data_IF_201481154261
#
_entry.id   IF_201481154261
#
_cell.length_a   1.000
_cell.length_b   1.000
_cell.length_c   1.000
_cell.angle_alpha   90.00
_cell.angle_beta   90.00
_cell.angle_gamma   90.00
#
_symmetry.space_group_name_H-M   'P 1'
#
loop_
_entity.id
_entity.type
_entity.pdbx_description
1 polymer ?
#
# COMPACT_ATOMS: atom_id res chain seq x y z
N UNK A 1 9.35 -27.24 -2.92
CA UNK A 1 8.56 -26.05 -2.40
C UNK A 1 9.76 -24.65 -2.94
N UNK A 2 9.76 -23.83 -3.24
CA UNK A 2 10.12 -22.44 -3.30
C UNK A 2 10.18 -21.81 -1.89
N UNK A 3 10.75 -22.41 -0.45
CA UNK A 3 10.45 -21.34 0.53
C UNK A 3 10.97 -19.98 0.04
N UNK A 4 10.59 -19.02 0.53
CA UNK A 4 10.98 -17.68 0.82
C UNK A 4 12.19 -17.72 1.78
N UNK A 5 13.06 -18.22 0.94
CA UNK A 5 14.80 -17.81 1.99
C UNK A 5 14.17 -16.55 1.33
N UNK A 6 15.06 -15.81 2.57
CA UNK A 6 15.11 -14.24 2.38
C UNK A 6 16.66 -14.26 1.47
N UNK A 7 16.37 -13.50 0.14
CA UNK A 7 17.30 -13.20 -1.04
C UNK A 7 18.48 -13.02 0.17
N UNK A 8 19.12 -13.71 0.82
CA UNK A 8 20.65 -13.73 1.20
C UNK A 8 21.40 -13.15 -0.25
N UNK A 9 21.42 -11.57 -0.62
CA UNK A 9 22.57 -11.26 -1.54
C UNK A 9 23.68 -10.94 -0.80
N UNK A 10 24.55 -12.10 -1.37
CA UNK A 10 26.01 -12.16 -0.75
C UNK A 10 27.02 -11.36 -0.35
N UNK A 11 26.56 -9.96 -1.37
CA UNK A 11 27.10 -9.12 -1.08
C UNK A 11 26.98 -8.20 -0.08
N UNK A 12 25.28 -8.40 0.27
CA UNK A 12 25.09 -7.55 1.33
C UNK A 12 25.36 -7.97 2.62
N UNK A 13 25.46 -6.87 3.95
CA UNK A 13 26.33 -6.90 5.17
C UNK A 13 25.20 -6.83 6.10
N UNK A 14 24.43 -7.64 6.13
CA UNK A 14 22.77 -8.22 7.09
C UNK A 14 23.49 -8.15 8.34
N UNK A 15 24.33 -7.93 9.18
CA UNK A 15 24.96 -7.81 10.53
C UNK A 15 24.71 -6.67 11.33
N UNK A 16 24.36 -5.39 10.49
CA UNK A 16 23.62 -4.52 10.93
C UNK A 16 21.85 -4.85 11.46
N UNK A 17 21.85 -5.13 10.00
CA UNK A 17 20.21 -5.78 10.35
C UNK A 17 19.46 -6.22 10.93
N UNK A 18 20.82 -7.19 11.30
CA UNK A 18 19.79 -8.23 12.80
C UNK A 18 20.45 -7.36 14.03
N UNK A 19 21.50 -6.54 14.19
CA UNK A 19 22.04 -5.88 15.48
C UNK A 19 20.52 -4.93 15.71
N UNK A 20 19.98 -4.55 15.01
CA UNK A 20 18.64 -3.31 14.43
C UNK A 20 17.48 -4.34 15.02
N UNK A 21 17.47 -5.61 14.67
CA UNK A 21 16.09 -6.48 15.15
C UNK A 21 16.25 -6.79 16.37
N UNK A 22 17.54 -7.17 16.69
CA UNK A 22 17.54 -7.48 18.13
C UNK A 22 17.26 -6.42 18.97
N UNK A 23 17.73 -5.12 18.97
CA UNK A 23 17.79 -3.91 19.88
C UNK A 23 16.30 -3.47 19.55
N UNK A 24 15.52 -3.82 18.38
CA UNK A 24 13.89 -3.70 18.40
C UNK A 24 13.31 -4.71 19.35
N UNK A 25 13.98 -5.81 18.92
CA UNK A 25 12.47 -6.80 20.39
C UNK A 25 13.10 -6.30 21.57
N UNK A 26 14.38 -5.92 22.27
CA UNK A 26 14.52 -5.66 23.46
C UNK A 26 14.04 -4.31 23.90
N UNK A 27 13.84 -3.05 23.35
CA UNK A 27 13.69 -2.12 23.42
C UNK A 27 12.52 -1.64 22.76
N UNK A 28 12.19 -2.08 21.76
CA UNK A 28 11.10 -1.65 21.36
C UNK A 28 11.48 -0.42 19.83
N UNK A 29 10.55 0.07 19.32
CA UNK A 29 10.28 0.20 18.04
C UNK A 29 11.23 1.76 18.06
N UNK A 30 11.63 2.11 17.67
CA UNK A 30 12.53 4.14 17.65
C UNK A 30 12.75 4.26 16.19
N UNK A 31 11.74 4.86 15.63
CA UNK A 31 11.95 5.58 14.21
C UNK A 31 13.15 6.38 13.77
N UNK A 32 13.42 7.06 14.88
CA UNK A 32 14.70 7.90 14.71
C UNK A 32 16.44 7.14 14.57
N UNK A 33 16.27 6.04 15.23
CA UNK A 33 17.18 5.03 15.42
C UNK A 33 17.32 4.33 14.10
N UNK A 34 15.94 4.08 14.18
CA UNK A 34 15.79 3.01 12.53
C UNK A 34 16.56 4.41 11.26
N UNK A 35 15.92 5.37 11.40
CA UNK A 35 16.63 6.35 10.37
C UNK A 35 17.71 6.49 9.91
N UNK A 36 18.49 6.97 11.28
CA UNK A 36 19.59 7.29 11.91
C UNK A 36 20.63 6.16 11.32
N UNK A 37 20.27 4.67 11.19
CA UNK A 37 21.75 3.82 10.92
C UNK A 37 21.89 3.54 9.20
N UNK A 38 22.69 3.03 9.45
CA UNK A 38 23.98 3.13 7.86
C UNK A 38 23.55 1.85 7.46
N UNK A 39 22.59 0.67 7.76
CA UNK A 39 22.48 -0.29 7.47
C UNK A 39 21.32 0.10 5.73
N UNK A 40 21.00 1.09 5.35
CA UNK A 40 20.52 1.62 3.99
C UNK A 40 20.82 1.10 3.32
N UNK A 41 20.92 0.49 1.75
CA UNK A 41 21.69 0.48 0.73
C UNK A 41 20.95 0.53 -0.47
N UNK A 42 20.16 1.71 -0.98
CA UNK A 42 19.64 1.73 -1.90
C UNK A 42 20.35 2.00 -3.12
N UNK A 43 19.45 2.19 -4.24
CA UNK A 43 20.27 2.41 -5.39
C UNK A 43 20.80 3.63 -5.26
N UNK A 44 22.39 3.17 -6.07
CA UNK A 44 23.72 4.04 -6.25
C UNK A 44 23.09 5.12 -7.06
N UNK A 45 23.73 6.49 -6.30
CA UNK A 45 23.19 7.89 -6.65
C UNK A 45 21.85 8.52 -6.78
N UNK A 46 21.07 7.75 -5.46
CA UNK A 46 19.80 7.97 -5.50
C UNK A 46 19.86 8.05 -4.01
N UNK A 47 20.72 7.84 -3.40
CA UNK A 47 20.54 6.75 -1.60
C UNK A 47 19.94 8.15 -0.97
N UNK A 48 20.78 9.79 -0.74
CA UNK A 48 19.60 10.56 -0.30
C UNK A 48 18.63 10.52 -0.22
N UNK A 49 17.90 10.75 -1.67
CA UNK A 49 16.34 11.46 -2.22
C UNK A 49 15.51 10.55 -1.27
N UNK A 50 15.94 8.66 -1.81
CA UNK A 50 15.21 7.86 -0.99
C UNK A 50 15.39 7.25 -0.16
N UNK A 51 16.11 8.01 1.28
CA UNK A 51 16.37 8.44 2.47
C UNK A 51 15.29 9.09 2.64
N UNK A 52 15.08 10.77 2.23
CA UNK A 52 14.62 11.34 2.20
C UNK A 52 12.97 11.29 2.43
N UNK A 53 12.84 10.48 1.47
CA UNK A 53 11.18 10.45 0.97
C UNK A 53 10.80 9.03 1.88
N UNK A 54 11.62 8.17 2.27
CA UNK A 54 11.30 7.09 3.20
C UNK A 54 11.41 7.58 4.87
N UNK A 55 12.19 8.88 5.42
CA UNK A 55 11.97 9.71 6.36
C UNK A 55 10.36 10.43 6.21
N UNK A 56 10.10 11.36 5.30
CA UNK A 56 9.25 11.55 5.71
C UNK A 56 8.11 11.40 5.27
N UNK A 57 7.59 10.00 4.83
CA UNK A 57 6.46 8.93 5.12
C UNK A 57 6.89 8.62 6.15
N UNK A 58 7.67 8.27 6.66
CA UNK A 58 7.60 7.21 8.37
C UNK A 58 7.50 8.48 9.24
N UNK A 59 7.54 9.87 9.39
CA UNK A 59 7.15 10.52 10.17
C UNK A 59 5.67 11.06 9.74
N UNK A 60 5.38 11.04 9.06
CA UNK A 60 3.85 11.05 8.54
C UNK A 60 2.69 9.90 9.64
N UNK A 61 3.62 8.89 9.57
CA UNK A 61 2.63 7.43 9.76
C UNK A 61 3.15 6.58 11.54
N UNK A 62 3.78 7.57 12.06
CA UNK A 62 5.00 7.08 13.10
C UNK A 62 5.23 8.12 14.14
N UNK A 63 4.51 8.46 15.12
CA UNK A 63 2.99 7.98 15.58
C UNK A 63 2.64 8.34 14.76
N UNK A 64 1.35 7.95 14.82
CA UNK A 64 0.25 7.96 14.34
C UNK A 64 -0.56 9.11 15.09
N UNK A 65 -0.34 10.29 14.56
CA UNK A 65 -1.42 11.42 15.11
C UNK A 65 -2.11 12.50 13.70
N UNK A 66 -2.23 12.16 12.59
CA UNK A 66 -2.76 13.01 11.76
C UNK A 66 -3.85 11.89 11.05
N UNK A 67 -5.19 12.04 10.78
CA UNK A 67 -5.81 11.43 9.76
C UNK A 67 -4.88 10.62 8.57
N UNK A 68 -4.85 9.29 8.07
CA UNK A 68 -4.38 9.37 6.63
C UNK A 68 -6.01 8.52 5.94
N UNK A 69 -6.37 9.42 4.88
CA UNK A 69 -6.89 9.11 3.89
C UNK A 69 -6.19 8.74 2.32
N UNK A 70 -6.61 7.27 1.87
CA UNK A 70 -6.35 6.88 0.89
C UNK A 70 -7.61 7.35 -0.15
N UNK A 71 -7.53 7.46 -1.53
CA UNK A 71 -8.72 7.62 -2.65
C UNK A 71 -7.99 6.89 -3.85
N UNK A 72 -8.79 5.97 -4.36
CA UNK A 72 -8.24 5.51 -5.37
C UNK A 72 -10.00 5.58 -6.57
N UNK A 73 -9.55 6.14 -7.90
CA UNK A 73 -11.06 6.50 -8.59
C UNK A 73 -10.79 5.25 -9.95
N UNK A 74 -11.65 4.74 -10.54
CA UNK A 74 -11.84 3.81 -10.79
C UNK A 74 -12.60 4.73 -12.78
N UNK A 75 -11.90 4.17 -13.39
CA UNK A 75 -12.34 4.96 -14.66
C UNK A 75 -12.68 3.63 -15.93
N UNK A 76 -13.83 4.05 -17.22
CA UNK A 76 -14.34 3.16 -18.33
C UNK A 76 -12.59 3.03 -18.79
N UNK A 77 -12.14 1.87 -19.36
CA UNK A 77 -11.25 0.90 -19.91
C UNK A 77 -11.58 1.61 -21.37
N UNK A 78 -12.76 1.25 -21.64
CA UNK A 78 -13.22 2.12 -23.34
C UNK A 78 -13.02 3.88 -23.28
N UNK A 79 -13.06 4.51 -22.29
CA UNK A 79 -12.97 6.18 -22.33
C UNK A 79 -12.47 6.49 -20.62
N UNK A 80 -11.30 6.81 -20.49
CA UNK A 80 -11.01 7.13 -19.36
C UNK A 80 -11.22 8.56 -19.03
N UNK A 81 -12.16 9.25 -19.29
CA UNK A 81 -12.77 10.34 -19.02
C UNK A 81 -13.86 10.12 -18.16
N UNK A 82 -14.50 8.93 -18.52
CA UNK A 82 -15.61 8.47 -18.10
C UNK A 82 -15.75 7.74 -16.21
N UNK A 83 -15.66 8.31 -15.28
CA UNK A 83 -15.72 8.16 -13.91
C UNK A 83 -16.58 6.99 -13.87
N UNK A 84 -16.46 5.57 -13.14
CA UNK A 84 -17.19 4.67 -12.96
C UNK A 84 -17.51 4.52 -11.27
N UNK A 85 -16.33 4.40 -10.21
CA UNK A 85 -16.11 4.40 -8.89
C UNK A 85 -15.29 5.33 -8.73
N UNK A 86 -15.04 5.48 -7.26
CA UNK A 86 -14.64 6.54 -6.23
C UNK A 86 -14.55 5.62 -4.70
N UNK A 87 -13.56 5.14 -4.56
CA UNK A 87 -12.96 4.69 -3.35
C UNK A 87 -12.54 5.76 -2.38
N UNK A 88 -12.64 5.25 -1.01
CA UNK A 88 -11.95 5.92 -0.19
C UNK A 88 -12.06 5.01 1.25
N UNK A 89 -10.56 5.57 1.67
CA UNK A 89 -10.31 4.65 3.09
C UNK A 89 -9.93 5.95 4.37
N UNK A 90 -9.68 5.44 5.37
CA UNK A 90 -9.39 6.61 6.41
C UNK A 90 -9.94 6.15 7.65
N UNK A 91 -8.14 6.04 8.09
CA UNK A 91 -7.81 6.16 9.17
C UNK A 91 -7.52 7.33 10.23
N UNK A 92 -8.13 7.19 10.99
CA UNK A 92 -8.69 8.51 11.65
C UNK A 92 -8.05 7.97 13.56
N UNK A 93 -7.06 8.60 13.63
CA UNK A 93 -6.33 8.50 15.10
C UNK A 93 -7.47 8.74 16.75
N UNK A 94 -8.06 9.77 16.00
CA UNK A 94 -9.38 10.09 17.24
C UNK A 94 -10.54 9.24 16.80
N UNK A 95 -10.36 8.84 16.13
CA UNK A 95 -11.73 7.56 16.21
C UNK A 95 -11.33 6.35 16.37
N UNK A 96 -9.85 5.85 16.18
CA UNK A 96 -9.68 4.41 16.75
C UNK A 96 -9.98 4.22 18.32
N UNK A 97 -10.57 2.99 18.40
CA UNK A 97 -10.27 3.20 20.05
C UNK A 97 -9.57 3.14 20.73
N UNK A 98 -9.14 3.53 21.88
CA UNK A 98 -7.93 3.70 22.72
C UNK A 98 -7.40 2.38 23.10
N UNK A 99 -6.48 2.27 22.33
CA UNK A 99 -5.46 0.45 23.29
C UNK A 99 -6.02 -0.49 22.15
N UNK A 100 -6.59 0.00 21.26
CA UNK A 100 -7.53 -1.37 20.27
C UNK A 100 -5.83 -1.30 19.55
N UNK A 101 -5.56 -2.75 19.34
CA UNK A 101 -4.74 -3.35 18.22
C UNK A 101 -4.58 -3.57 16.90
N UNK A 102 -6.42 -3.64 16.85
CA UNK A 102 -6.37 -3.47 14.87
C UNK A 102 -7.06 -2.02 14.76
N UNK A 103 -6.44 -1.64 13.32
CA UNK A 103 -6.99 -0.13 13.55
C UNK A 103 -8.31 -0.22 12.81
N UNK A 104 -8.84 1.27 13.11
CA UNK A 104 -10.11 0.80 12.51
C UNK A 104 -10.16 1.51 10.70
N UNK A 105 -10.44 1.17 10.08
CA UNK A 105 -10.66 2.16 8.87
C UNK A 105 -11.56 1.69 8.34
N UNK A 106 -11.90 2.94 8.03
CA UNK A 106 -13.87 3.30 7.52
C UNK A 106 -13.19 2.99 6.32
N UNK A 107 -13.97 2.89 5.40
CA UNK A 107 -14.00 2.32 3.62
C UNK A 107 -15.32 2.62 3.36
N UNK A 108 -15.46 4.11 2.64
CA UNK A 108 -16.69 4.71 1.71
C UNK A 108 -16.23 4.24 0.09
N UNK A 109 -17.40 3.11 -0.68
CA UNK A 109 -17.29 2.92 -2.12
C UNK A 109 -18.32 3.51 -2.73
N UNK A 110 -18.46 4.67 -3.51
CA UNK A 110 -19.56 5.36 -4.30
C UNK A 110 -19.38 5.06 -5.95
N UNK A 111 -20.07 4.91 -6.34
CA UNK A 111 -20.62 4.28 -7.85
C UNK A 111 -21.08 4.94 -8.36
N UNK A 112 -20.58 5.38 -9.57
CA UNK A 112 -21.40 6.56 -10.67
C UNK A 112 -22.69 6.09 -11.46
N UNK A 113 -23.39 6.99 -10.95
CA UNK A 113 -25.10 6.13 -11.34
C UNK A 113 -25.07 6.30 -12.89
N UNK A 114 -24.40 7.84 -13.35
CA UNK A 114 -24.75 7.41 -14.70
C UNK A 114 -23.67 6.72 -16.00
N UNK A 115 -22.60 6.48 -15.31
CA UNK A 115 -21.94 5.34 -15.73
C UNK A 115 -22.43 4.09 -15.14
N UNK A 116 -23.29 3.53 -14.29
CA UNK A 116 -23.55 2.06 -13.44
C UNK A 116 -23.34 0.94 -14.73
N UNK A 117 -23.74 1.36 -15.71
CA UNK A 117 -23.69 0.20 -16.83
C UNK A 117 -22.49 0.01 -17.31
N UNK A 118 -21.57 0.79 -17.53
CA UNK A 118 -19.76 -0.01 -17.44
C UNK A 118 -19.46 -0.36 -16.46
N UNK A 119 -18.95 -1.39 -17.20
CA UNK A 119 -18.20 -2.55 -16.18
C UNK A 119 -16.89 -2.86 -17.10
N UNK A 120 -16.03 -2.68 -16.45
CA UNK A 120 -14.46 -3.03 -16.74
C UNK A 120 -13.94 -4.64 -17.06
N UNK A 121 -14.09 -5.34 -18.36
CA UNK A 121 -13.24 -6.39 -17.93
C UNK A 121 -12.59 -6.44 -19.28
N UNK A 122 -12.02 -5.88 -20.07
CA UNK A 122 -11.60 -6.05 -21.11
C UNK A 122 -9.75 -6.39 -20.55
N UNK A 123 -9.18 -5.65 -19.21
CA UNK A 123 -8.24 -5.29 -19.53
C UNK A 123 -8.02 -5.96 -17.42
N UNK A 124 -9.13 -5.24 -16.97
CA UNK A 124 -9.44 -5.48 -15.59
C UNK A 124 -10.44 -6.45 -14.85
N UNK A 125 -10.35 -6.83 -13.92
CA UNK A 125 -11.35 -7.86 -13.70
C UNK A 125 -12.90 -7.59 -13.20
N UNK A 126 -13.02 -6.12 -13.74
CA UNK A 126 -14.66 -5.87 -13.15
C UNK A 126 -14.88 -6.04 -11.72
N UNK A 127 -14.50 -5.74 -10.69
CA UNK A 127 -14.69 -6.02 -9.44
C UNK A 127 -15.44 -4.91 -9.07
N UNK A 128 -16.06 -4.06 -9.37
CA UNK A 128 -17.07 -2.98 -8.90
C UNK A 128 -17.94 -3.74 -7.80
N UNK A 129 -18.69 -4.92 -8.42
CA UNK A 129 -19.61 -5.42 -7.23
C UNK A 129 -19.24 -6.17 -6.34
N UNK A 130 -17.63 -6.08 -6.10
CA UNK A 130 -17.50 -6.99 -5.00
C UNK A 130 -16.32 -6.18 -3.57
N UNK A 131 -17.04 -5.13 -3.42
CA UNK A 131 -16.83 -4.10 -2.44
C UNK A 131 -16.76 -5.49 -1.03
N UNK A 132 -15.68 -5.34 -0.54
CA UNK A 132 -16.10 -6.71 0.76
C UNK A 132 -15.79 -5.57 2.35
N UNK A 133 -16.13 -4.22 2.01
CA UNK A 133 -16.20 -3.57 3.11
C UNK A 133 -18.30 -3.54 3.13
N UNK A 134 -18.81 -4.24 2.58
CA UNK A 134 -20.35 -4.13 2.66
C UNK A 134 -21.02 -3.36 1.68
N UNK A 135 -21.34 -1.87 2.38
CA UNK A 135 -22.05 -1.16 1.12
C UNK A 135 -22.05 -0.64 0.44
N UNK A 136 -22.23 -0.55 -1.40
CA UNK A 136 -21.82 0.32 -2.26
C UNK A 136 -23.18 1.64 -2.57
N UNK A 137 -22.33 3.20 -2.43
CA UNK A 137 -23.55 3.46 -2.40
C UNK A 137 -23.66 4.61 -3.85
N UNK A 138 -24.28 4.53 -4.63
CA UNK A 138 -24.63 4.68 -5.75
C UNK A 138 -25.29 6.20 -6.03
N UNK A 139 -24.44 7.00 -6.31
CA UNK A 139 -25.00 8.54 -6.69
C UNK A 139 -24.12 9.02 -8.14
N UNK A 140 -25.01 10.68 -8.44
CA UNK A 140 -24.60 11.05 -9.38
C UNK A 140 -23.27 11.65 -9.25
N UNK A 141 -22.46 11.67 -10.55
CA UNK A 141 -21.27 12.53 -10.27
C UNK A 141 -21.21 13.41 -9.57
N UNK A 142 -21.71 14.36 -8.92
CA UNK A 142 -22.07 15.16 -8.88
C UNK A 142 -22.33 15.35 -7.26
N UNK A 143 -22.97 14.72 -7.05
CA UNK A 143 -23.01 14.08 -5.50
C UNK A 143 -21.99 13.45 -4.79
N UNK A 144 -21.12 12.28 -5.65
CA UNK A 144 -20.07 12.08 -5.41
C UNK A 144 -18.65 12.43 -5.12
N UNK A 145 -18.80 13.67 -5.85
CA UNK A 145 -17.49 14.69 -6.06
C UNK A 145 -17.91 15.74 -4.86
N UNK A 146 -19.29 16.02 -4.62
CA UNK A 146 -19.45 17.04 -3.43
C UNK A 146 -18.64 16.34 -2.27
N UNK A 147 -19.69 14.85 -2.18
CA UNK A 147 -18.70 14.12 -1.01
C UNK A 147 -17.77 14.05 -0.81
N UNK A 148 -16.52 13.93 -1.70
CA UNK A 148 -15.48 13.60 -1.67
C UNK A 148 -14.94 14.79 -1.43
N UNK A 149 -15.25 16.10 -1.76
CA UNK A 149 -14.69 16.98 -1.66
C UNK A 149 -15.19 17.92 -0.08
N UNK A 150 -16.24 17.49 0.93
CA UNK A 150 -16.21 17.61 2.56
C UNK A 150 -15.40 16.71 3.03
N UNK A 151 -14.89 15.40 2.45
CA UNK A 151 -14.28 14.54 3.08
C UNK A 151 -12.77 15.04 3.01
N UNK A 152 -12.32 15.78 1.43
CA UNK A 152 -11.34 16.31 1.91
C UNK A 152 -10.73 17.37 2.72
N UNK A 153 -12.21 18.36 2.54
CA UNK A 153 -11.92 19.60 3.14
C UNK A 153 -12.05 19.41 5.06
N UNK A 154 -13.05 18.32 5.32
CA UNK A 154 -12.63 17.93 6.83
C UNK A 154 -11.27 17.42 7.15
N UNK A 155 -10.80 16.70 6.33
CA UNK A 155 -9.05 15.52 7.04
C UNK A 155 -8.15 16.10 6.07
N UNK A 156 -8.49 16.74 5.40
CA UNK A 156 -6.92 16.73 4.97
C UNK A 156 -6.62 18.85 4.81
N UNK A 157 -7.43 19.05 4.43
CA UNK A 157 -7.47 20.81 5.17
C UNK A 157 -8.02 21.08 5.97
N UNK A 158 -8.93 20.35 6.79
CA UNK A 158 -9.07 21.37 8.22
C UNK A 158 -8.40 20.93 9.65
N UNK A 159 -8.16 19.37 8.60
CA UNK A 159 -7.03 18.30 10.27
C UNK A 159 -5.56 17.98 9.91
N UNK A 160 -5.38 18.72 8.63
CA UNK A 160 -3.96 18.33 8.16
C UNK A 160 -3.45 17.07 8.07
N UNK A 161 -4.58 16.49 7.19
CA UNK A 161 -4.41 14.97 7.22
C UNK A 161 -3.63 14.78 5.91
N UNK A 162 -2.91 13.49 5.67
CA UNK A 162 -1.79 13.01 5.01
C UNK A 162 -2.91 12.16 3.53
N UNK A 163 -3.02 12.58 2.54
CA UNK A 163 -3.09 12.03 1.46
C UNK A 163 -2.50 10.65 1.14
N UNK A 164 -2.78 9.51 0.73
CA UNK A 164 -2.02 8.86 0.68
C UNK A 164 -2.59 7.52 -0.58
N UNK A 165 -1.70 6.99 -1.55
CA UNK A 165 -2.09 6.31 -3.08
C UNK A 165 -1.54 5.48 -3.75
N UNK A 166 -1.73 5.03 -4.64
CA UNK A 166 -0.94 4.15 -5.57
C UNK A 166 -0.70 4.92 -7.04
N UNK A 167 0.33 5.83 -6.60
CA UNK A 167 0.09 7.01 -8.01
C UNK A 167 -0.36 8.05 -7.47
N UNK A 168 -0.40 8.74 -6.17
CA UNK A 168 -1.35 9.88 -5.79
C UNK A 168 -1.48 10.76 -7.12
N UNK A 169 0.09 11.43 -7.70
CA UNK A 169 -0.49 12.23 -9.47
C UNK A 169 -1.78 11.99 -9.55
N UNK A 170 -2.00 10.74 -9.94
CA UNK A 170 -3.63 10.44 -10.60
C UNK A 170 -4.58 10.94 -10.20
N UNK A 171 -4.72 10.55 -8.45
CA UNK A 171 -5.73 10.98 -8.31
C UNK A 171 -6.07 12.55 -7.58
N UNK A 172 -4.90 13.51 -7.70
CA UNK A 172 -4.92 14.69 -7.81
C UNK A 172 -5.90 15.45 -8.95
N UNK A 173 -4.99 14.63 -9.92
CA UNK A 173 -5.57 14.91 -11.09
C UNK A 173 -6.81 15.11 -11.35
N UNK A 174 -7.65 13.41 -11.20
CA UNK A 174 -8.99 13.40 -10.97
C UNK A 174 -9.46 14.33 -9.92
N UNK A 175 -9.16 15.05 -8.71
CA UNK A 175 -10.06 15.69 -7.84
C UNK A 175 -9.30 17.21 -8.04
N UNK A 176 -8.48 17.90 -8.75
CA UNK A 176 -8.50 19.25 -9.72
C UNK A 176 -9.44 19.24 -10.78
N UNK A 177 -9.47 17.86 -11.73
CA UNK A 177 -10.92 18.38 -12.69
C UNK A 177 -12.22 18.09 -11.93
N UNK A 178 -12.22 17.33 -11.09
CA UNK A 178 -13.65 17.71 -10.51
C UNK A 178 -13.68 18.76 -9.21
N UNK A 179 -13.05 19.71 -9.16
CA UNK A 179 -13.45 21.26 -9.11
C UNK A 179 -12.75 21.09 -7.42
N UNK A 180 -12.11 20.03 -6.97
CA UNK A 180 -12.05 19.85 -5.35
C UNK A 180 -10.56 20.74 -5.71
N UNK A 181 -10.57 21.84 -4.62
CA UNK A 181 -9.18 22.81 -3.97
C UNK A 181 -7.97 21.57 -3.25
N UNK A 182 -6.80 21.15 -3.86
CA UNK A 182 -6.02 20.59 -3.59
C UNK A 182 -4.91 21.13 -3.05
N UNK A 183 -4.34 21.84 -2.03
CA UNK A 183 -2.98 22.30 -2.04
C UNK A 183 -1.88 22.09 -2.47
N UNK A 184 -0.82 22.36 -2.98
CA UNK A 184 0.61 21.87 -3.29
C UNK A 184 0.84 21.24 -2.04
N UNK A 185 0.67 21.87 -1.13
CA UNK A 185 1.83 21.58 0.61
C UNK A 185 0.95 20.64 1.18
N UNK A 186 -0.38 19.96 0.91
CA UNK A 186 -0.55 18.91 1.65
C UNK A 186 0.47 17.81 1.98
N UNK A 187 -0.03 17.08 2.99
CA UNK A 187 1.05 15.87 3.23
C UNK A 187 0.26 14.43 2.04
N UNK A 188 1.55 13.77 1.69
CA UNK A 188 1.51 13.15 0.86
C UNK A 188 2.31 11.29 0.58
N UNK A 189 1.62 10.53 0.88
CA UNK A 189 2.50 9.51 0.62
C UNK A 189 2.21 8.23 -0.42
N UNK A 190 2.86 8.42 -1.64
CA UNK A 190 2.56 7.25 -2.58
C UNK A 190 3.18 6.20 -2.51
N UNK A 191 2.60 4.57 -2.09
CA UNK A 191 3.43 3.77 -2.03
C UNK A 191 3.99 2.83 -3.38
N UNK A 192 3.75 3.41 -4.74
CA UNK A 192 4.67 3.37 -5.60
C UNK A 192 5.95 3.80 -5.64
N UNK A 193 5.92 5.20 -5.10
CA UNK A 193 7.51 5.46 -4.77
C UNK A 193 8.24 5.28 -3.42
N UNK A 194 7.65 4.30 -2.50
CA UNK A 194 7.95 4.14 -1.85
C UNK A 194 8.74 2.39 -1.99
N UNK A 195 8.20 1.75 -2.86
CA UNK A 195 8.72 0.49 -3.18
C UNK A 195 9.60 0.47 -4.47
N UNK A 196 9.25 1.84 -5.11
CA UNK A 196 10.61 1.82 -5.96
C UNK A 196 11.96 2.58 -5.41
N UNK A 197 12.18 2.71 -3.89
CA UNK A 197 12.99 2.41 -3.19
C UNK A 197 14.06 1.85 -3.28
N UNK A 198 12.99 0.61 -3.81
CA UNK A 198 14.07 -0.97 -3.17
C UNK A 198 13.93 -1.86 -4.37
N UNK A 199 12.86 -1.58 -4.87
CA UNK A 199 12.52 -2.36 -6.45
C UNK A 199 12.37 -1.59 -7.55
N UNK A 200 12.73 -1.97 -8.55
CA UNK A 200 12.66 -1.91 -10.35
C UNK A 200 11.76 -1.85 -10.90
N UNK A 201 10.82 -2.88 -10.21
CA UNK A 201 9.91 -3.51 -10.79
C UNK A 201 8.60 -4.30 -9.75
N UNK A 202 7.50 -4.47 -10.45
CA UNK A 202 6.66 -5.22 -9.45
C UNK A 202 5.60 -3.97 -8.58
N UNK A 203 5.32 -2.57 -9.32
CA UNK A 203 5.09 -1.19 -8.91
C UNK A 203 3.32 -1.77 -8.98
N UNK A 204 3.10 -2.69 -9.17
CA UNK A 204 1.10 -2.44 -9.50
C UNK A 204 1.03 -3.11 -7.68
N UNK A 205 -0.23 -2.51 -7.06
CA UNK A 205 -0.83 -2.45 -6.06
C UNK A 205 -0.52 -3.87 -5.92
N UNK A 206 -1.34 -5.17 -6.30
CA UNK A 206 -1.03 -6.25 -6.50
C UNK A 206 0.24 -6.89 -6.25
N UNK A 207 1.50 -6.37 -7.05
CA UNK A 207 2.51 -7.07 -5.97
C UNK A 207 2.78 -6.55 -5.34
N UNK A 208 3.02 -4.79 -4.66
CA UNK A 208 3.30 -4.74 -3.65
C UNK A 208 2.58 -5.37 -2.15
N UNK A 209 1.23 -5.80 -2.29
CA UNK A 209 0.34 -6.22 -1.43
C UNK A 209 1.12 -7.88 -1.39
N UNK A 210 1.37 -8.60 -2.52
CA UNK A 210 2.40 -9.94 -2.56
C UNK A 210 3.69 -9.45 -1.86
N UNK A 211 4.73 -8.67 -1.89
CA UNK A 211 5.76 -8.19 -1.70
C UNK A 211 5.61 -8.07 -0.10
N UNK A 212 4.66 -7.71 0.67
CA UNK A 212 3.80 -7.33 1.85
C UNK A 212 3.64 -8.28 2.52
N UNK A 213 3.44 -9.65 1.82
CA UNK A 213 2.46 -10.68 2.43
C UNK A 213 1.05 -10.32 3.08
N UNK A 214 0.54 -9.13 2.30
CA UNK A 214 -0.58 -8.46 2.60
C UNK A 214 -2.02 -9.54 1.90
N UNK A 215 -2.80 -10.43 2.33
CA UNK A 215 -3.63 -11.01 2.12
C UNK A 215 -4.90 -9.87 1.15
N UNK A 216 -5.28 -10.58 -0.16
CA UNK A 216 -5.71 -9.52 -0.90
C UNK A 216 -6.70 -9.96 -1.61
N UNK A 217 -7.93 -9.71 -2.01
CA UNK A 217 -9.13 -10.01 -3.21
C UNK A 217 -9.67 -8.90 -3.77
N UNK A 218 -10.11 -8.85 -4.99
CA UNK A 218 -11.28 -8.45 -5.36
C UNK A 218 -10.59 -6.53 -5.87
N UNK A 219 -9.22 -6.85 -5.91
CA UNK A 219 -8.32 -5.86 -6.80
C UNK A 219 -9.15 -5.08 -8.06
N UNK A 220 -8.89 -3.85 -7.98
CA UNK A 220 -9.56 -3.19 -8.68
C UNK A 220 -11.58 -2.42 -8.82
N UNK A 221 -11.81 -3.01 -7.74
CA UNK A 221 -12.70 -1.91 -6.96
C UNK A 221 -11.84 -1.05 -6.14
N UNK A 222 -12.43 -0.01 -6.43
CA UNK A 222 -12.05 1.24 -6.09
C UNK A 222 -11.60 1.41 -4.33
N UNK A 223 -12.80 0.96 -3.84
CA UNK A 223 -12.89 1.19 -2.31
C UNK A 223 -11.77 0.05 -1.74
N UNK A 224 -11.95 -0.67 -2.45
CA UNK A 224 -10.92 -2.32 -1.76
C UNK A 224 -9.44 -1.16 -1.99
N UNK A 225 -9.58 -1.23 -3.15
CA UNK A 225 -7.91 -0.24 -3.50
C UNK A 225 -7.17 1.09 -2.86
N UNK A 226 -8.68 1.22 -2.10
CA UNK A 226 -7.87 2.45 -1.19
C UNK A 226 -7.64 2.05 -0.15
N UNK A 227 -8.36 1.14 0.63
CA UNK A 227 -7.88 0.28 1.84
C UNK A 227 -6.80 -0.05 1.44
N UNK A 228 -6.31 -0.93 0.48
CA UNK A 228 -4.81 -1.65 0.00
C UNK A 228 -4.06 -1.19 -0.08
N UNK A 229 -3.97 0.70 -0.40
CA UNK A 229 -3.00 1.28 -0.79
C UNK A 229 -2.66 2.01 0.81
N UNK A 230 -4.08 2.41 1.68
CA UNK A 230 -3.80 2.75 3.06
C UNK A 230 -2.66 1.69 4.00
N UNK A 231 -3.27 0.51 3.54
CA UNK A 231 -2.28 -0.68 4.57
C UNK A 231 -0.91 -0.87 4.48
N UNK A 232 -0.84 -0.74 2.41
CA UNK A 232 0.14 -1.08 2.31
C UNK A 232 1.20 -0.10 2.46
N UNK A 233 0.66 1.62 2.66
CA UNK A 233 1.62 2.62 3.20
C UNK A 233 1.81 2.61 4.72
N UNK A 234 1.38 2.04 5.43
CA UNK A 234 1.49 1.94 6.63
C UNK A 234 2.64 0.37 6.65
N UNK A 235 2.62 -0.28 6.26
CA UNK A 235 3.09 -1.83 6.17
C UNK A 235 4.51 -1.56 5.37
N UNK A 236 4.58 -0.73 4.28
CA UNK A 236 5.77 0.10 4.00
C UNK A 236 6.69 1.53 4.84
N UNK A 237 5.77 1.69 5.76
CA UNK A 237 6.91 2.70 6.95
C UNK A 237 6.84 1.74 8.02
N UNK A 238 6.43 0.77 8.18
CA UNK A 238 6.96 -0.22 9.42
C UNK A 238 8.49 -0.70 9.18
N UNK A 239 9.50 0.04 10.40
CA UNK A 239 10.77 -0.30 10.40
C UNK A 239 11.02 -2.34 10.09
N UNK A 240 9.73 -2.96 11.30
CA UNK A 240 10.00 -4.22 11.24
C UNK A 240 9.38 -5.14 9.75
N UNK A 241 8.36 -4.38 9.40
CA UNK A 241 8.31 -5.07 7.92
C UNK A 241 9.19 -4.32 7.13
N UNK A 242 9.69 -3.48 6.89
CA UNK A 242 11.16 -3.46 6.05
C UNK A 242 11.95 -4.06 6.36
N UNK A 243 12.53 -4.42 7.22
CA UNK A 243 13.30 -4.97 7.75
C UNK A 243 13.05 -7.02 7.68
N UNK A 244 12.31 -7.24 7.62
CA UNK A 244 12.37 -8.69 7.19
C UNK A 244 12.03 -8.53 6.05
N UNK A 245 11.48 -7.80 5.38
CA UNK A 245 10.93 -7.66 3.48
C UNK A 245 12.56 -7.41 2.71
N UNK A 246 13.23 -6.95 3.42
CA UNK A 246 14.63 -6.67 2.58
C UNK A 246 14.46 -5.49 1.75
N UNK A 247 13.61 -4.37 2.72
CA UNK A 247 13.05 -3.19 1.78
C UNK A 247 13.87 -2.29 2.25
N UNK A 248 14.96 -2.28 2.69
CA UNK A 248 16.21 -0.83 2.79
C UNK A 248 17.56 -1.77 2.02
N UNK A 249 16.91 -2.79 1.14
CA UNK A 249 17.93 -3.18 0.15
C UNK A 249 17.22 -2.71 -1.30
N UNK A 250 18.22 -2.29 -2.37
CA UNK A 250 18.03 -2.00 -3.81
C UNK A 250 18.08 -3.03 -4.16
N UNK A 251 17.16 -3.99 -4.77
CA UNK A 251 17.16 -5.10 -5.55
C UNK A 251 17.11 -4.84 -7.32
N UNK A 252 18.04 -4.98 -8.19
CA UNK A 252 17.35 -4.34 -9.31
C UNK A 252 17.08 -5.85 -9.73
N UNK A 253 16.22 -6.07 -10.95
CA UNK A 253 15.47 -6.79 -11.37
C UNK A 253 16.33 -8.05 -12.46
N UNK A 254 17.40 -7.83 -12.02
CA UNK A 254 18.39 -9.16 -13.15
C UNK A 254 18.40 -10.50 -12.67
N UNK A 255 18.46 -11.16 -13.66
CA UNK A 255 18.91 -12.46 -13.81
C UNK A 255 18.22 -14.09 -13.51
N UNK A 256 17.71 -13.85 -11.96
CA UNK A 256 17.13 -15.26 -11.57
C UNK A 256 15.41 -14.97 -11.56
N UNK A 257 15.00 -13.71 -11.76
CA UNK A 257 14.04 -13.54 -11.11
C UNK A 257 12.55 -12.92 -12.61
N UNK A 258 13.21 -13.71 -13.67
CA UNK A 258 12.68 -13.41 -14.97
C UNK A 258 11.33 -14.68 -14.76
N UNK A 259 10.44 -14.66 -13.69
CA UNK A 259 9.46 -15.37 -14.12
C UNK A 259 8.79 -14.89 -14.91
N UNK A 260 8.46 -15.36 -15.84
CA UNK A 260 7.65 -15.04 -17.19
C UNK A 260 6.27 -14.82 -16.58
N UNK A 261 5.75 -13.58 -17.30
CA UNK A 261 4.44 -12.55 -16.62
C UNK A 261 3.60 -14.08 -16.27
N UNK A 262 3.53 -13.67 -14.81
CA UNK A 262 2.36 -15.07 -14.57
C UNK A 262 1.28 -13.84 -14.27
N UNK A 263 0.06 -14.45 -15.46
CA UNK A 263 -1.20 -13.98 -15.03
C UNK A 263 -1.60 -13.96 -13.59
N UNK A 264 -2.19 -12.59 -13.17
CA UNK A 264 -2.22 -12.52 -11.98
C UNK A 264 -3.47 -13.82 -11.74
N UNK A 265 -3.07 -14.40 -10.82
CA UNK A 265 -3.85 -15.65 -9.92
C UNK A 265 -3.88 -15.30 -8.51
N UNK A 266 -5.05 -15.29 -8.29
CA UNK A 266 -5.88 -15.04 -7.06
C UNK A 266 -6.07 -16.15 -6.14
N UNK A 267 -5.99 -17.44 -7.02
CA UNK A 267 -6.35 -18.30 -6.54
C UNK A 267 -5.47 -19.48 -5.41
N UNK A 268 -5.85 -20.03 -4.94
CA UNK A 268 -5.34 -20.67 -3.84
C UNK A 268 -4.03 -21.88 -4.62
N UNK A 269 -2.99 -21.82 -4.02
CA UNK A 269 -1.96 -23.18 -5.13
C UNK A 269 -2.36 -23.92 -4.07
N UNK A 270 -2.51 -25.47 -4.17
CA UNK A 270 -2.65 -26.78 -4.35
C UNK A 270 -1.52 -27.29 -3.81
N UNK A 271 -1.09 -27.62 -2.89
CA UNK A 271 0.28 -28.13 -2.50
C UNK A 271 -0.22 -29.76 -2.25
N UNK A 272 -0.01 -30.61 -2.20
CA UNK A 272 0.24 -31.75 -1.51
C UNK A 272 1.37 -32.02 -0.53
N UNK A 273 1.18 -32.39 0.50
CA UNK A 273 1.88 -32.43 1.73
C UNK A 273 2.52 -33.74 1.39
N UNK A 274 3.75 -34.07 1.00
CA UNK A 274 4.24 -35.62 0.97
C UNK A 274 5.08 -36.15 2.43
N UNK A 275 5.46 -35.23 2.91
CA UNK A 275 6.15 -34.97 4.54
C UNK A 275 5.83 -34.48 4.89
N UNK A 276 4.64 -35.15 6.43
CA UNK A 276 4.26 -34.16 7.44
C UNK A 276 5.40 -33.67 8.43
N UNK A 277 6.43 -34.09 9.04
CA UNK A 277 7.14 -33.71 9.96
C UNK A 277 8.17 -32.37 9.20
N UNK A 278 8.21 -32.64 7.62
CA UNK A 278 9.16 -31.57 7.17
C UNK A 278 8.49 -30.32 7.12
N UNK A 279 7.33 -30.38 6.58
CA UNK A 279 5.84 -29.43 6.52
C UNK A 279 5.33 -28.32 8.12
N UNK A 280 5.82 -29.18 9.04
CA UNK A 280 5.69 -29.11 10.43
C UNK A 280 7.28 -28.62 11.06
N UNK A 281 8.19 -28.89 11.01
CA UNK A 281 8.89 -28.42 10.81
C UNK A 281 9.51 -26.89 10.23
N UNK A 282 9.08 -26.87 8.84
CA UNK A 282 9.43 -25.91 8.22
C UNK A 282 8.22 -24.63 8.93
N UNK A 283 7.26 -25.22 9.04
CA UNK A 283 6.21 -23.99 9.20
C UNK A 283 6.24 -23.54 10.78
N UNK A 284 7.05 -24.59 11.91
CA UNK A 284 7.03 -23.83 12.96
C UNK A 284 8.68 -23.54 13.61
N UNK A 285 9.39 -23.71 12.10
CA UNK A 285 10.85 -22.50 12.52
C UNK A 285 10.01 -21.11 12.21
N UNK A 286 10.67 -20.33 12.96
CA UNK A 286 11.01 -19.08 13.03
C UNK A 286 11.74 -18.61 12.17
N UNK A 287 11.74 -19.41 10.62
CA UNK A 287 12.42 -18.45 9.94
C UNK A 287 11.56 -17.99 8.73
N UNK A 288 11.11 -16.96 9.33
CA UNK A 288 9.63 -16.57 8.51
C UNK A 288 11.31 -14.70 7.60
#
# INVERSE_FOLDING_TARGET
>A
MEVYTPMIHPELDYSKVKSLKETFKLKGIDIDQYLESDHFKFKQGGEKRALQILTSAMKLTNPLTKPLISIDCEASEDNTKKLTEIGIAILDPQISTPGSIVPQIKTIHLVILENLQLHNYKYVQGNKLKFMGGTSYVLTKKQAENILGQIMEKYITTRDGVLIGHDVKQDIKYLKKAGIQVSQTIHRIDTMALIKLSRDSGHSLWAVLKQLDIPHANLHNAANDAYYSLIAAISLCDPIVRLNKDLDFYLPTSSSLSKKYQPRNDEAKFILVDDEQKFIDDVLSNKG
#
